data_IF_296691478707
#
_entry.id   IF_296691478707
#
_cell.length_a   1.000
_cell.length_b   1.000
_cell.length_c   1.000
_cell.angle_alpha   90.00
_cell.angle_beta   90.00
_cell.angle_gamma   90.00
#
_symmetry.space_group_name_H-M   'P 1'
#
loop_
_entity.id
_entity.type
_entity.pdbx_description
1 polymer ?
#
# COMPACT_ATOMS: atom_id res chain seq x y z
N UNK A 1 -12.01 20.97 -21.85
CA UNK A 1 -12.58 19.68 -22.44
C UNK A 1 -11.41 18.76 -21.66
N UNK A 2 -10.13 18.49 -21.85
CA UNK A 2 -9.64 17.64 -21.04
C UNK A 2 -9.42 16.96 -19.46
N UNK A 3 -10.12 18.22 -18.57
CA UNK A 3 -10.33 17.62 -17.49
C UNK A 3 -11.75 16.56 -17.41
N UNK A 4 -12.70 16.77 -18.42
CA UNK A 4 -13.92 15.58 -18.36
C UNK A 4 -12.95 14.46 -19.07
N UNK A 5 -11.91 14.61 -19.89
CA UNK A 5 -11.63 13.12 -20.51
C UNK A 5 -11.00 12.38 -19.39
N UNK A 6 -9.93 13.01 -18.64
CA UNK A 6 -9.17 12.47 -17.29
C UNK A 6 -10.07 12.47 -16.64
N UNK A 7 -11.47 12.49 -16.10
CA UNK A 7 -12.36 12.36 -15.26
C UNK A 7 -13.11 10.79 -15.81
N UNK A 8 -13.07 10.60 -17.27
CA UNK A 8 -13.48 9.35 -17.58
C UNK A 8 -12.77 8.85 -17.67
N UNK A 9 -11.69 8.81 -17.75
CA UNK A 9 -10.73 7.67 -17.64
C UNK A 9 -9.75 7.23 -16.54
N UNK A 10 -10.22 7.92 -15.58
CA UNK A 10 -10.24 7.41 -13.92
C UNK A 10 -11.62 6.95 -13.74
N UNK A 11 -12.73 6.91 -13.93
CA UNK A 11 -13.87 6.36 -13.27
C UNK A 11 -13.68 4.98 -14.44
N UNK A 12 -13.03 5.33 -15.36
CA UNK A 12 -13.03 3.42 -16.31
C UNK A 12 -12.18 2.68 -15.58
N UNK A 13 -10.94 3.57 -15.29
CA UNK A 13 -9.97 2.54 -14.52
C UNK A 13 -10.08 2.07 -13.31
N UNK A 14 -10.95 3.05 -12.14
CA UNK A 14 -11.45 2.53 -10.92
C UNK A 14 -12.84 1.41 -11.34
N UNK A 15 -13.63 1.63 -12.11
CA UNK A 15 -14.79 0.92 -12.54
C UNK A 15 -14.32 -0.65 -12.82
N UNK A 16 -13.01 -0.51 -13.69
CA UNK A 16 -12.70 -2.01 -14.50
C UNK A 16 -12.54 -2.71 -13.21
N UNK A 17 -11.32 -2.29 -12.16
CA UNK A 17 -11.09 -2.99 -11.09
C UNK A 17 -12.53 -2.73 -9.96
N UNK A 18 -12.99 -2.26 -9.85
CA UNK A 18 -14.12 -3.10 -8.91
C UNK A 18 -15.06 -3.80 -9.75
N UNK A 19 -14.99 -3.88 -10.81
CA UNK A 19 -15.75 -4.76 -12.08
C UNK A 19 -15.14 -6.74 -11.64
N UNK A 20 -13.80 -6.58 -11.85
CA UNK A 20 -12.76 -7.75 -11.70
C UNK A 20 -13.24 -8.15 -10.18
N UNK A 21 -12.91 -7.18 -9.38
CA UNK A 21 -13.63 -7.66 -7.72
C UNK A 21 -14.87 -8.47 -7.79
N UNK A 22 -15.79 -7.89 -8.27
CA UNK A 22 -17.40 -8.15 -8.23
C UNK A 22 -17.35 -9.46 -9.02
N UNK A 23 -16.56 -9.76 -9.62
CA UNK A 23 -16.57 -11.03 -10.74
C UNK A 23 -15.92 -12.16 -10.21
N UNK A 24 -14.62 -11.77 -9.82
CA UNK A 24 -13.78 -12.86 -8.90
C UNK A 24 -14.88 -13.64 -7.20
N UNK A 25 -15.52 -12.31 -6.37
CA UNK A 25 -16.28 -12.41 -5.54
C UNK A 25 -17.67 -13.15 -6.24
N UNK A 26 -18.09 -13.07 -7.04
CA UNK A 26 -19.53 -13.70 -7.45
C UNK A 26 -18.80 -15.03 -8.27
N UNK A 27 -17.59 -15.29 -8.32
CA UNK A 27 -17.10 -17.00 -8.78
C UNK A 27 -16.99 -17.22 -7.86
N UNK A 28 -16.53 -16.98 -6.48
CA UNK A 28 -16.19 -17.67 -5.32
C UNK A 28 -17.53 -17.94 -4.47
N UNK A 29 -18.38 -17.03 -4.38
CA UNK A 29 -19.79 -17.45 -3.74
C UNK A 29 -20.56 -18.25 -4.72
N UNK A 30 -20.32 -18.21 -5.59
CA UNK A 30 -21.47 -19.39 -6.60
C UNK A 30 -20.55 -20.48 -6.69
N UNK A 31 -19.60 -20.83 -6.52
CA UNK A 31 -18.76 -22.20 -6.23
C UNK A 31 -18.72 -23.32 -5.07
N UNK A 32 -18.70 -22.02 -3.99
CA UNK A 32 -18.66 -22.37 -2.76
C UNK A 32 -19.94 -21.95 -1.94
N UNK A 33 -21.37 -21.84 -2.56
CA UNK A 33 -22.12 -21.65 -2.12
C UNK A 33 -22.22 -20.96 -0.31
N UNK A 34 -21.09 -20.58 0.22
CA UNK A 34 -21.07 -19.62 1.64
C UNK A 34 -20.73 -18.40 1.07
N UNK A 35 -21.32 -18.10 1.96
CA UNK A 35 -20.87 -16.29 2.25
C UNK A 35 -20.16 -16.13 3.04
N UNK A 36 -18.77 -16.33 2.98
CA UNK A 36 -18.03 -15.27 3.94
C UNK A 36 -17.65 -14.10 4.00
N UNK A 37 -18.07 -13.75 5.16
CA UNK A 37 -17.87 -12.16 5.19
C UNK A 37 -16.63 -11.82 5.63
N UNK A 38 -16.04 -12.69 6.24
CA UNK A 38 -14.46 -12.46 6.43
C UNK A 38 -13.26 -11.95 5.37
N UNK A 39 -13.75 -12.62 4.22
CA UNK A 39 -12.86 -12.20 2.97
C UNK A 39 -13.15 -10.76 2.64
N UNK A 40 -13.90 -10.08 3.23
CA UNK A 40 -13.67 -8.01 3.13
C UNK A 40 -12.86 -7.65 4.13
N UNK A 41 -12.58 -8.23 5.24
CA UNK A 41 -12.22 -7.86 6.19
C UNK A 41 -10.28 -8.33 6.06
N UNK A 42 -10.13 -9.24 5.80
CA UNK A 42 -8.56 -9.66 5.04
C UNK A 42 -8.25 -9.07 3.78
N UNK A 43 -9.25 -8.46 3.35
CA UNK A 43 -9.07 -7.55 1.89
C UNK A 43 -8.12 -6.51 2.48
N UNK A 44 -9.14 -5.85 3.59
CA UNK A 44 -8.56 -4.04 3.79
C UNK A 44 -7.34 -4.55 4.87
N UNK A 45 -7.29 -6.20 5.67
CA UNK A 45 -6.04 -5.71 6.24
C UNK A 45 -5.05 -6.26 5.26
N UNK A 46 -4.69 -6.91 3.84
CA UNK A 46 -4.01 -7.23 3.69
C UNK A 46 -3.92 -5.50 2.61
N UNK A 47 -4.76 -4.23 2.48
CA UNK A 47 -4.40 -3.46 2.31
C UNK A 47 -3.57 -2.74 3.23
N UNK A 48 -4.05 -2.38 4.47
CA UNK A 48 -3.27 -1.67 5.57
C UNK A 48 -1.93 -2.34 5.78
N UNK A 49 -1.79 -3.37 5.25
CA UNK A 49 -0.53 -3.82 5.88
C UNK A 49 0.26 -3.40 4.67
N UNK A 50 0.00 -3.43 3.11
CA UNK A 50 1.20 -2.65 2.54
C UNK A 50 1.18 -0.90 2.54
N UNK A 51 -0.13 -0.41 3.37
CA UNK A 51 0.32 1.12 3.22
C UNK A 51 0.88 1.34 4.68
N UNK A 52 1.14 0.59 5.22
CA UNK A 52 1.53 0.72 6.74
C UNK A 52 3.19 0.16 6.01
N UNK A 53 3.43 -0.36 5.64
CA UNK A 53 4.68 -0.69 4.80
C UNK A 53 5.78 0.22 3.74
N UNK A 54 4.64 0.80 3.18
CA UNK A 54 4.92 1.83 2.48
C UNK A 54 5.30 3.22 3.12
N UNK A 55 4.35 3.34 4.23
CA UNK A 55 4.62 4.51 4.61
C UNK A 55 6.05 4.73 6.10
N UNK A 56 6.72 3.08 6.07
CA UNK A 56 7.53 3.04 6.59
C UNK A 56 8.82 3.43 5.87
N UNK A 57 8.94 2.82 4.71
CA UNK A 57 9.92 3.34 3.93
C UNK A 57 10.01 4.14 3.71
N UNK A 58 8.90 5.51 3.17
CA UNK A 58 8.92 6.62 2.95
C UNK A 58 9.23 8.02 4.78
N UNK A 59 9.02 7.05 5.48
CA UNK A 59 9.36 8.15 7.14
C UNK A 59 10.60 8.83 6.33
N UNK A 60 10.53 10.04 6.53
CA UNK A 60 11.77 11.18 6.39
C UNK A 60 11.71 11.89 7.92
N UNK A 61 12.38 12.46 8.03
CA UNK A 61 13.33 13.34 9.05
C UNK A 61 13.81 14.83 7.95
N UNK A 62 13.52 15.98 8.86
CA UNK A 62 13.55 17.43 8.65
C UNK A 62 15.21 17.60 8.93
N UNK A 63 16.06 17.82 7.84
CA UNK A 63 17.04 18.49 7.39
C UNK A 63 17.03 19.83 6.94
N UNK A 64 18.11 20.25 7.75
CA UNK A 64 18.39 21.86 7.44
C UNK A 64 18.83 22.19 6.58
N UNK A 65 19.11 22.35 5.03
CA UNK A 65 20.11 23.03 3.73
C UNK A 65 20.56 24.32 4.01
N UNK A 66 21.46 24.59 4.61
CA UNK A 66 22.10 25.82 4.65
C UNK A 66 22.75 26.04 3.60
N UNK A 67 22.64 25.47 2.14
CA UNK A 67 23.04 25.72 1.14
C UNK A 67 22.14 26.14 0.22
N UNK A 68 20.35 25.50 0.55
CA UNK A 68 19.75 26.50 0.07
C UNK A 68 19.19 27.48 0.76
N UNK A 69 18.84 28.75 0.39
CA UNK A 69 17.77 29.82 0.99
C UNK A 69 16.57 30.11 0.42
N UNK A 70 15.76 30.34 1.36
CA UNK A 70 14.33 30.67 0.93
C UNK A 70 14.30 31.84 0.56
N UNK A 71 13.57 32.85 0.33
CA UNK A 71 13.12 34.26 -0.71
C UNK A 71 13.46 35.25 0.50
N UNK A 72 13.30 34.33 1.95
CA UNK A 72 13.45 35.39 2.88
C UNK A 72 15.03 35.18 3.46
N UNK A 73 15.74 34.29 2.91
CA UNK A 73 16.96 34.20 3.15
C UNK A 73 17.38 33.13 4.30
N UNK A 74 16.07 32.77 4.72
CA UNK A 74 16.35 31.25 6.09
C UNK A 74 16.39 29.66 4.98
N UNK A 75 17.33 29.14 6.00
CA UNK A 75 17.31 27.83 5.56
C UNK A 75 16.54 27.20 5.02
N UNK A 76 16.77 26.58 3.48
CA UNK A 76 15.53 25.83 3.49
C UNK A 76 15.64 24.33 5.00
N UNK A 77 14.05 23.90 4.80
CA UNK A 77 13.74 22.44 5.55
C UNK A 77 13.77 21.96 4.58
N UNK A 78 14.45 20.75 4.21
CA UNK A 78 14.25 19.46 3.48
C UNK A 78 13.58 18.09 3.82
N UNK A 79 12.67 17.45 3.63
CA UNK A 79 12.39 16.35 4.17
C UNK A 79 13.04 15.32 3.67
N UNK A 80 14.61 14.80 4.27
CA UNK A 80 14.82 13.69 3.57
C UNK A 80 14.53 12.16 4.63
N UNK A 81 14.37 10.80 3.79
CA UNK A 81 14.02 10.00 3.92
C UNK A 81 15.26 9.66 4.62
N UNK A 82 14.80 8.88 5.68
CA UNK A 82 15.89 7.95 7.14
C UNK A 82 16.33 6.62 5.80
N UNK A 83 15.59 6.40 4.89
CA UNK A 83 16.39 5.24 4.02
C UNK A 83 17.45 5.50 3.22
N UNK A 84 17.63 6.66 2.95
CA UNK A 84 19.02 7.42 2.78
C UNK A 84 20.29 7.42 3.75
N UNK A 85 19.77 7.47 4.54
CA UNK A 85 21.02 7.59 5.76
C UNK A 85 21.61 6.22 6.12
N UNK A 86 20.82 4.96 5.76
CA UNK A 86 21.12 3.52 6.14
C UNK A 86 21.30 2.82 4.40
N UNK A 87 21.47 3.46 3.14
CA UNK A 87 21.66 2.86 1.91
C UNK A 87 22.20 3.53 1.04
N UNK A 88 22.32 5.04 1.53
CA UNK A 88 22.61 5.93 0.90
C UNK A 88 21.59 6.17 -0.54
N UNK A 89 21.68 7.48 -1.03
CA UNK A 89 20.64 8.56 -1.87
C UNK A 89 20.58 7.92 -2.87
N UNK A 90 21.61 7.21 -3.45
CA UNK A 90 20.90 6.42 -4.85
C UNK A 90 20.25 5.26 -4.59
N UNK A 91 20.40 4.56 -3.95
CA UNK A 91 20.12 3.04 -3.18
C UNK A 91 18.33 3.57 -2.78
N UNK A 92 18.49 4.64 -1.63
CA UNK A 92 17.78 5.23 -1.18
C UNK A 92 16.48 5.47 -2.03
N UNK A 93 16.77 6.22 -2.73
CA UNK A 93 15.80 7.17 -4.10
C UNK A 93 14.92 5.54 -5.06
N UNK A 94 15.96 4.51 -5.33
CA UNK A 94 15.38 3.10 -5.66
C UNK A 94 14.47 2.34 -5.15
N UNK A 95 15.08 2.28 -3.50
CA UNK A 95 13.75 1.91 -2.90
C UNK A 95 12.26 2.83 -2.71
N UNK A 96 12.60 3.95 -2.45
CA UNK A 96 10.99 4.59 -2.57
C UNK A 96 10.66 4.97 -3.57
N UNK A 97 11.05 4.27 -4.95
CA UNK A 97 10.42 4.54 -6.37
C UNK A 97 9.86 3.64 -6.52
N UNK A 98 10.41 2.10 -6.06
CA UNK A 98 10.04 0.79 -5.71
C UNK A 98 9.13 0.57 -4.38
N UNK A 99 8.81 1.44 -3.75
CA UNK A 99 7.58 0.94 -2.26
C UNK A 99 6.84 0.18 -2.53
N UNK A 100 5.66 0.50 -3.61
CA UNK A 100 4.85 0.50 -3.85
C UNK A 100 4.74 -1.71 -4.01
N UNK A 101 6.03 -1.77 -5.22
CA UNK A 101 5.93 -2.72 -5.48
C UNK A 101 6.40 -3.82 -4.34
N UNK A 102 7.59 -3.63 -3.40
CA UNK A 102 7.86 -3.71 -2.56
C UNK A 102 7.07 -4.57 -1.24
N UNK A 103 6.25 -2.78 -1.28
CA UNK A 103 4.80 -3.30 -0.29
C UNK A 103 4.15 -4.28 -0.58
N UNK A 104 3.81 -4.36 -1.16
CA UNK A 104 2.90 -5.43 -1.89
C UNK A 104 3.69 -7.03 -1.37
N UNK A 105 4.98 -6.89 -2.10
CA UNK A 105 5.86 -8.70 -1.99
C UNK A 105 5.62 -8.48 -0.40
N UNK A 106 5.58 -7.65 0.50
CA UNK A 106 5.84 -7.86 1.96
C UNK A 106 4.38 -8.06 2.52
N UNK A 107 2.96 -7.85 1.89
CA UNK A 107 2.23 -8.20 2.21
C UNK A 107 2.21 -9.35 2.09
N UNK A 108 2.10 -10.16 1.11
CA UNK A 108 2.15 -11.37 0.63
C UNK A 108 2.01 -12.76 2.00
N UNK A 109 3.52 -12.49 2.34
CA UNK A 109 3.87 -13.60 3.46
C UNK A 109 3.11 -13.26 5.01
N UNK A 110 2.77 -11.87 5.30
CA UNK A 110 2.51 -11.56 6.47
C UNK A 110 0.93 -11.70 6.26
N UNK A 111 -0.01 -11.94 4.73
CA UNK A 111 -1.34 -12.29 5.25
C UNK A 111 -1.74 -13.81 4.97
N UNK A 112 -0.33 -14.44 4.53
CA UNK A 112 -0.68 -15.80 4.43
C UNK A 112 -0.28 -16.24 5.80
N UNK A 113 0.68 -15.96 6.59
CA UNK A 113 0.85 -16.10 7.99
C UNK A 113 -0.79 -16.12 8.86
N UNK A 114 -1.03 -15.02 8.62
CA UNK A 114 -2.19 -14.41 9.12
C UNK A 114 -3.49 -15.22 8.95
N UNK A 115 -3.87 -15.58 7.98
CA UNK A 115 -4.41 -16.46 7.16
C UNK A 115 -4.18 -17.96 7.94
N UNK A 116 -3.07 -18.65 7.66
CA UNK A 116 -2.58 -20.21 8.48
C UNK A 116 -2.98 -19.71 9.99
N UNK A 117 -2.77 -18.94 10.50
CA UNK A 117 -3.07 -19.17 11.99
C UNK A 117 -4.73 -18.50 12.52
N UNK A 118 -5.56 -18.06 11.54
CA UNK A 118 -6.39 -17.68 11.34
C UNK A 118 -7.65 -18.87 11.01
N UNK A 119 -6.98 -20.13 10.27
CA UNK A 119 -7.46 -21.05 9.81
C UNK A 119 -7.12 -22.39 10.73
N UNK A 120 -5.77 -22.07 11.81
CA UNK A 120 -5.27 -23.69 12.21
C UNK A 120 -5.56 -23.08 13.67
N UNK A 121 -6.01 -21.81 14.00
CA UNK A 121 -6.89 -22.00 15.07
C UNK A 121 -7.73 -23.11 15.63
N UNK A 122 -7.71 -23.87 16.73
CA UNK A 122 -8.40 -24.59 17.08
C UNK A 122 -10.11 -24.02 17.39
N UNK A 123 -10.60 -24.37 16.96
CA UNK A 123 -12.48 -24.14 17.36
C UNK A 123 -12.48 -24.72 18.55
N UNK A 124 -12.61 -23.83 19.51
CA UNK A 124 -12.78 -24.33 20.92
C UNK A 124 -14.39 -25.54 20.89
N UNK A 125 -14.77 -26.37 20.36
CA UNK A 125 -15.62 -26.86 20.38
C UNK A 125 -15.07 -28.57 21.62
N UNK A 126 -15.73 -28.14 22.32
CA UNK A 126 -16.03 -29.15 23.83
C UNK A 126 -17.32 -28.46 24.21
#
# INVERSE_FOLDING_TARGET
MDQIILQVLNGLDKGSAYALIALGLTLIFGTLGVVNFAHGALFMLGAFCAITFSRILSLSHVVIDETQKDFLGNPLKVDVPYIYDWFGESAGQAIINWSVPLAILFAIPVMIIIGCLLYTSPSPRD
#
